data_IF_475538756823
#
_entry.id   IF_475538756823
#
_cell.length_a   1.000
_cell.length_b   1.000
_cell.length_c   1.000
_cell.angle_alpha   90.00
_cell.angle_beta   90.00
_cell.angle_gamma   90.00
#
_symmetry.space_group_name_H-M   'P 1'
#
loop_
_entity.id
_entity.type
_entity.pdbx_description
1 polymer ?
#
# COMPACT_ATOMS: atom_id res chain seq x y z
N UNK A 1 7.61 -23.81 42.93
CA UNK A 1 9.24 -22.66 42.11
C UNK A 1 8.48 -21.65 41.77
N UNK A 2 8.34 -20.68 41.55
CA UNK A 2 8.12 -19.29 40.80
C UNK A 2 8.77 -19.35 39.51
N UNK A 3 7.72 -19.03 38.59
CA UNK A 3 8.39 -19.47 36.81
C UNK A 3 9.32 -18.61 36.57
N UNK A 4 10.04 -18.66 36.13
CA UNK A 4 10.87 -17.80 35.20
C UNK A 4 10.19 -17.01 34.44
N UNK A 5 10.08 -15.50 34.23
CA UNK A 5 9.31 -14.94 33.10
C UNK A 5 10.61 -13.75 32.47
N UNK A 6 10.91 -14.27 31.33
CA UNK A 6 11.67 -13.51 30.46
C UNK A 6 11.70 -11.75 29.57
N UNK A 7 11.55 -10.61 29.61
CA UNK A 7 11.08 -9.42 29.36
C UNK A 7 12.38 -9.57 27.97
N UNK A 8 12.62 -10.10 26.61
CA UNK A 8 13.42 -10.22 25.63
C UNK A 8 12.55 -9.23 24.55
N UNK A 9 11.25 -8.37 24.82
CA UNK A 9 11.11 -7.70 23.18
C UNK A 9 11.42 -6.14 24.33
N UNK A 10 12.13 -5.04 23.61
CA UNK A 10 12.19 -3.56 24.13
C UNK A 10 13.57 -3.12 25.09
N UNK A 11 13.43 -4.34 25.50
CA UNK A 11 14.44 -4.07 26.31
C UNK A 11 15.38 -5.45 26.98
N UNK A 12 17.09 -5.47 26.73
CA UNK A 12 17.81 -6.86 26.89
C UNK A 12 17.53 -7.12 28.50
N UNK A 13 17.23 -8.11 28.47
CA UNK A 13 17.73 -8.56 30.11
C UNK A 13 19.13 -8.95 30.88
N UNK A 14 19.05 -9.05 31.71
CA UNK A 14 20.90 -9.86 32.10
C UNK A 14 20.37 -11.05 31.35
N UNK A 15 21.91 -11.10 30.92
CA UNK A 15 22.04 -12.39 30.28
C UNK A 15 23.64 -12.71 30.59
N UNK A 16 23.36 -14.22 30.70
CA UNK A 16 25.03 -14.45 30.71
C UNK A 16 25.95 -14.23 29.55
N UNK A 17 27.31 -14.62 30.15
CA UNK A 17 28.61 -14.18 29.33
C UNK A 17 28.18 -15.03 27.80
N UNK A 18 28.17 -14.64 26.37
CA UNK A 18 28.41 -15.17 25.43
C UNK A 18 29.54 -16.43 25.14
N UNK A 19 29.89 -17.35 24.86
CA UNK A 19 28.29 -18.17 24.03
C UNK A 19 27.00 -18.02 24.95
N UNK A 20 26.64 -18.18 26.01
CA UNK A 20 25.74 -18.24 26.91
C UNK A 20 24.39 -17.69 26.71
N UNK A 21 24.66 -16.38 26.28
CA UNK A 21 23.56 -15.08 26.14
C UNK A 21 22.69 -15.62 24.63
N UNK A 22 23.44 -15.92 24.03
CA UNK A 22 22.92 -16.68 22.64
C UNK A 22 22.27 -17.86 22.63
N UNK A 23 22.28 -18.58 23.95
CA UNK A 23 21.47 -20.52 24.02
C UNK A 23 20.46 -19.48 24.72
N UNK A 24 19.78 -18.54 25.40
CA UNK A 24 19.28 -18.02 26.33
C UNK A 24 18.46 -17.72 25.64
N UNK A 25 18.94 -16.57 24.70
CA UNK A 25 17.96 -15.95 23.51
C UNK A 25 17.06 -16.66 22.69
N UNK A 26 18.05 -17.66 21.84
CA UNK A 26 17.30 -18.98 21.15
C UNK A 26 16.46 -19.86 21.91
N UNK A 27 16.74 -20.10 22.88
CA UNK A 27 15.86 -21.18 23.69
C UNK A 27 14.39 -20.48 23.71
N UNK A 28 14.45 -18.82 24.41
CA UNK A 28 13.42 -18.05 25.03
C UNK A 28 12.78 -17.46 23.61
N UNK A 29 13.13 -17.71 22.17
CA UNK A 29 12.43 -16.75 21.20
C UNK A 29 11.64 -17.36 20.61
N UNK A 30 11.89 -18.91 20.84
CA UNK A 30 11.41 -20.26 20.16
C UNK A 30 11.17 -21.21 20.74
N UNK A 31 9.90 -21.51 22.11
CA UNK A 31 10.05 -22.43 23.00
C UNK A 31 10.15 -23.90 22.66
N UNK A 32 10.27 -24.91 23.18
CA UNK A 32 10.21 -26.55 22.93
C UNK A 32 11.68 -26.55 22.58
N UNK A 33 11.46 -28.13 22.65
CA UNK A 33 12.57 -28.73 22.50
C UNK A 33 13.50 -28.73 21.45
N UNK A 34 14.56 -28.28 21.63
CA UNK A 34 15.90 -28.07 20.34
C UNK A 34 16.84 -29.53 20.37
N UNK A 35 17.06 -29.69 19.62
CA UNK A 35 17.85 -31.06 19.15
C UNK A 35 19.73 -30.37 19.36
N UNK A 36 20.26 -30.97 19.85
CA UNK A 36 22.02 -30.53 19.88
C UNK A 36 22.16 -30.23 18.82
N UNK A 37 21.52 -30.77 17.17
CA UNK A 37 22.29 -30.64 16.55
C UNK A 37 21.66 -29.11 15.79
N UNK A 38 20.54 -29.05 16.25
CA UNK A 38 20.19 -27.47 15.60
C UNK A 38 20.74 -26.61 16.65
N UNK A 39 21.04 -26.82 17.67
CA UNK A 39 21.52 -25.95 18.50
C UNK A 39 23.21 -25.41 18.26
N UNK A 40 24.09 -26.53 17.48
CA UNK A 40 25.15 -26.55 17.17
C UNK A 40 25.65 -25.67 16.08
N UNK A 41 24.28 -25.93 14.77
CA UNK A 41 24.57 -24.77 13.96
C UNK A 41 24.13 -23.00 14.26
N UNK A 42 23.40 -23.21 15.31
CA UNK A 42 23.57 -21.27 15.55
C UNK A 42 24.95 -21.12 16.60
N UNK A 43 25.06 -22.20 17.23
CA UNK A 43 26.01 -21.72 18.60
C UNK A 43 26.80 -23.17 18.58
N UNK A 44 28.00 -22.71 17.85
CA UNK A 44 29.30 -23.54 17.55
C UNK A 44 29.91 -24.14 18.67
N UNK A 45 30.00 -23.31 19.75
CA UNK A 45 30.37 -23.59 20.99
C UNK A 45 29.25 -23.94 22.18
N UNK A 46 28.52 -24.91 21.46
CA UNK A 46 27.39 -25.35 22.82
C UNK A 46 27.80 -25.53 23.91
N UNK A 47 28.71 -26.80 23.70
CA UNK A 47 29.15 -27.27 25.50
C UNK A 47 29.64 -26.21 26.60
N UNK A 48 30.50 -25.04 25.98
CA UNK A 48 30.80 -23.69 26.57
C UNK A 48 29.82 -23.13 26.99
N UNK A 49 28.46 -22.67 25.86
CA UNK A 49 27.21 -21.80 25.94
C UNK A 49 26.44 -23.08 27.14
N UNK A 50 26.35 -24.11 27.41
CA UNK A 50 25.20 -24.97 27.92
C UNK A 50 26.02 -24.53 29.92
N UNK A 51 27.39 -25.17 29.77
CA UNK A 51 28.20 -24.55 30.80
C UNK A 51 28.09 -23.11 31.69
N UNK A 52 27.88 -22.20 31.23
CA UNK A 52 27.35 -20.59 30.75
C UNK A 52 26.12 -20.16 31.51
N UNK A 53 25.49 -21.05 30.88
CA UNK A 53 23.86 -20.81 31.07
C UNK A 53 23.65 -21.78 32.72
N UNK A 54 23.98 -23.21 32.99
CA UNK A 54 23.76 -23.57 33.70
C UNK A 54 24.23 -22.78 35.16
N UNK A 55 25.60 -22.08 35.37
CA UNK A 55 26.02 -21.50 36.45
C UNK A 55 25.42 -19.59 36.56
N UNK A 56 24.19 -19.65 35.66
CA UNK A 56 23.61 -18.68 35.63
C UNK A 56 22.23 -18.66 36.45
N UNK A 57 21.10 -17.43 36.90
CA UNK A 57 20.02 -17.45 36.67
C UNK A 57 19.25 -18.45 36.00
N UNK A 58 19.26 -18.84 34.79
CA UNK A 58 18.65 -19.31 33.62
C UNK A 58 18.97 -21.43 34.31
N UNK A 59 20.38 -21.51 34.83
CA UNK A 59 20.30 -22.52 34.98
C UNK A 59 19.34 -23.86 35.74
N UNK A 60 18.75 -23.58 36.66
CA UNK A 60 17.42 -23.98 37.32
C UNK A 60 16.30 -24.59 36.37
N UNK A 61 16.05 -23.66 35.29
CA UNK A 61 15.10 -23.74 34.32
C UNK A 61 15.47 -24.36 32.68
N UNK A 62 17.15 -24.80 32.91
CA UNK A 62 17.23 -25.43 31.63
C UNK A 62 16.93 -26.76 32.00
N UNK A 63 16.27 -27.64 30.95
CA UNK A 63 15.94 -28.65 31.05
C UNK A 63 16.64 -29.96 30.07
N UNK A 64 17.24 -30.77 30.10
CA UNK A 64 17.94 -31.34 29.29
C UNK A 64 17.08 -33.13 29.21
N UNK A 65 16.63 -33.55 27.80
CA UNK A 65 16.51 -34.98 28.01
C UNK A 65 16.63 -35.50 26.31
N UNK A 66 17.26 -36.15 26.30
CA UNK A 66 17.44 -37.38 24.74
C UNK A 66 18.68 -36.32 24.12
N UNK A 67 19.67 -35.73 24.60
CA UNK A 67 20.37 -34.82 23.69
C UNK A 67 19.19 -33.29 23.16
N UNK A 68 18.30 -33.03 23.45
CA UNK A 68 17.69 -32.26 23.55
C UNK A 68 17.89 -31.23 24.92
N UNK A 69 16.92 -30.07 24.12
CA UNK A 69 17.14 -28.91 25.49
C UNK A 69 15.89 -27.93 25.36
N UNK A 70 15.57 -27.63 26.33
CA UNK A 70 14.79 -26.43 26.23
C UNK A 70 15.03 -25.22 27.46
N UNK A 71 14.64 -24.51 27.31
CA UNK A 71 14.60 -23.28 29.00
C UNK A 71 12.91 -23.28 29.17
N UNK A 72 12.60 -23.77 30.21
CA UNK A 72 11.25 -23.78 30.81
C UNK A 72 11.17 -22.30 31.85
N UNK A 73 10.97 -21.36 30.74
CA UNK A 73 10.35 -20.08 31.35
C UNK A 73 9.39 -19.41 30.15
N UNK A 74 8.70 -18.33 30.70
CA UNK A 74 7.71 -17.62 30.01
C UNK A 74 8.64 -16.80 29.34
N UNK A 75 8.37 -16.21 28.37
CA UNK A 75 8.61 -15.38 27.58
C UNK A 75 7.73 -14.16 26.73
N UNK A 76 8.10 -12.96 26.90
CA UNK A 76 7.18 -12.11 26.34
C UNK A 76 7.12 -12.27 24.35
N UNK A 77 7.96 -12.95 24.06
CA UNK A 77 8.30 -13.19 22.75
C UNK A 77 7.26 -14.48 22.23
N UNK A 78 7.67 -15.66 23.08
CA UNK A 78 6.02 -16.38 23.09
C UNK A 78 4.98 -16.19 23.20
N UNK A 79 5.12 -14.95 23.97
CA UNK A 79 3.48 -14.51 24.21
C UNK A 79 3.13 -13.61 23.05
N UNK A 80 4.05 -13.11 22.62
CA UNK A 80 4.08 -12.06 21.44
C UNK A 80 3.55 -12.98 19.89
N UNK A 81 4.33 -14.57 19.91
CA UNK A 81 3.92 -15.11 18.52
C UNK A 81 2.40 -15.77 18.82
N UNK A 82 2.19 -16.00 19.94
CA UNK A 82 1.07 -16.50 20.27
C UNK A 82 -0.20 -15.47 20.55
N UNK A 83 0.02 -14.62 20.14
CA UNK A 83 -1.03 -13.27 20.17
C UNK A 83 -1.24 -12.69 19.13
N UNK A 84 0.19 -12.36 18.30
CA UNK A 84 0.17 -11.74 16.80
C UNK A 84 -0.78 -12.63 15.80
N UNK A 85 -0.94 -14.02 15.74
CA UNK A 85 -1.96 -14.41 15.30
C UNK A 85 -3.71 -14.17 15.68
N UNK A 86 -3.81 -14.32 16.58
CA UNK A 86 -4.80 -14.29 18.03
C UNK A 86 -5.85 -13.06 18.76
N UNK A 87 -4.51 -12.54 19.01
CA UNK A 87 -5.24 -11.42 20.02
C UNK A 87 -4.54 -10.08 19.56
N UNK A 88 -4.85 -8.84 18.77
CA UNK A 88 -4.28 -7.48 18.74
C UNK A 88 -3.64 -6.75 19.34
N UNK A 89 -4.63 -6.57 20.22
CA UNK A 89 -4.71 -5.80 21.11
C UNK A 89 -3.65 -5.68 22.49
N UNK A 90 -3.71 -7.30 22.61
CA UNK A 90 -2.77 -7.42 23.50
C UNK A 90 -0.94 -8.07 22.75
N UNK A 91 -1.03 -8.57 21.75
CA UNK A 91 -0.10 -8.33 20.82
C UNK A 91 0.75 -6.75 21.15
N UNK A 92 0.10 -5.75 20.76
CA UNK A 92 -0.19 -4.72 20.56
C UNK A 92 0.25 -3.72 21.99
N UNK A 93 0.13 -4.35 23.24
CA UNK A 93 1.27 -4.24 24.30
C UNK A 93 2.15 -4.74 24.80
N UNK A 94 2.53 -5.94 24.13
CA UNK A 94 3.63 -6.63 23.82
C UNK A 94 4.90 -5.76 22.84
N UNK A 95 4.79 -4.82 22.81
CA UNK A 95 6.19 -4.19 22.01
C UNK A 95 7.75 -4.07 21.98
N UNK A 96 8.55 -4.17 21.27
CA UNK A 96 9.68 -4.17 21.11
C UNK A 96 10.30 -4.96 19.90
N UNK A 97 11.88 -4.25 19.88
CA UNK A 97 12.47 -5.27 19.61
C UNK A 97 13.47 -6.18 19.93
N UNK A 98 13.63 -7.70 19.20
CA UNK A 98 13.70 -8.89 20.19
C UNK A 98 15.46 -8.48 20.61
N UNK A 99 15.77 -8.90 21.95
CA UNK A 99 16.30 -8.97 22.34
C UNK A 99 17.08 -7.33 22.26
N UNK A 100 16.45 -6.33 22.29
CA UNK A 100 17.07 -4.32 21.71
C UNK A 100 18.37 -4.46 22.44
N UNK A 101 19.15 -3.94 21.40
CA UNK A 101 20.87 -3.59 21.46
C UNK A 101 21.88 -4.77 21.89
N UNK A 102 21.19 -6.08 21.37
CA UNK A 102 22.08 -7.07 21.62
C UNK A 102 22.52 -7.37 20.35
N UNK A 103 24.19 -7.76 20.01
CA UNK A 103 25.14 -8.08 19.18
C UNK A 103 25.84 -9.02 19.35
N UNK A 104 25.56 -10.32 18.74
CA UNK A 104 26.78 -11.51 18.79
C UNK A 104 27.39 -11.83 18.10
N UNK A 105 28.94 -11.72 18.71
CA UNK A 105 30.18 -12.15 18.13
C UNK A 105 30.20 -13.44 17.14
N UNK A 106 29.27 -14.23 17.36
CA UNK A 106 29.04 -15.71 16.47
C UNK A 106 28.37 -15.61 15.47
N UNK A 107 28.67 -15.54 14.31
CA UNK A 107 27.63 -14.78 12.94
C UNK A 107 26.91 -15.58 12.50
N UNK A 108 26.58 -16.86 12.89
CA UNK A 108 25.41 -17.70 12.58
C UNK A 108 23.99 -17.36 13.62
N UNK A 109 24.65 -16.60 14.39
CA UNK A 109 23.66 -16.72 15.42
C UNK A 109 23.15 -15.37 15.30
N UNK A 110 24.20 -14.38 15.35
CA UNK A 110 23.33 -12.76 14.40
C UNK A 110 22.87 -12.74 13.28
N UNK A 111 23.01 -13.79 12.39
CA UNK A 111 22.16 -13.97 11.24
C UNK A 111 20.73 -14.23 11.51
N UNK A 112 20.59 -15.39 12.58
CA UNK A 112 19.64 -15.46 12.91
C UNK A 112 18.93 -14.68 13.75
N UNK A 113 19.48 -14.08 14.87
CA UNK A 113 18.63 -12.55 15.57
C UNK A 113 18.43 -11.69 14.65
N UNK A 114 19.19 -11.20 13.67
CA UNK A 114 18.48 -10.33 13.26
C UNK A 114 17.23 -11.04 11.76
N UNK A 115 17.36 -12.02 11.57
CA UNK A 115 16.22 -12.65 10.98
C UNK A 115 15.05 -12.30 11.60
N UNK A 116 15.00 -13.09 12.56
CA UNK A 116 13.98 -12.83 13.79
C UNK A 116 13.58 -11.80 13.94
N UNK A 117 14.34 -11.04 14.17
CA UNK A 117 13.60 -9.00 14.50
C UNK A 117 13.31 -8.97 13.18
N UNK A 118 13.78 -9.02 12.49
CA UNK A 118 12.78 -8.79 10.99
C UNK A 118 11.68 -9.33 10.48
N UNK A 119 11.39 -10.57 11.47
CA UNK A 119 10.26 -11.32 11.12
C UNK A 119 8.70 -10.85 12.37
N UNK A 120 9.56 -10.36 13.75
CA UNK A 120 9.01 -9.33 14.67
C UNK A 120 8.78 -8.42 13.97
N UNK A 121 9.59 -7.90 13.38
CA UNK A 121 9.04 -6.29 12.87
C UNK A 121 7.74 -6.30 11.88
N UNK A 122 8.16 -6.66 10.73
CA UNK A 122 7.12 -7.37 9.90
C UNK A 122 5.65 -7.80 10.43
N UNK A 123 5.84 -8.65 11.31
CA UNK A 123 4.37 -8.98 12.40
C UNK A 123 3.59 -7.55 12.90
N UNK A 124 4.78 -6.84 13.17
CA UNK A 124 4.01 -5.60 14.02
C UNK A 124 3.30 -4.75 12.82
N UNK A 125 4.32 -4.84 11.98
CA UNK A 125 3.60 -3.27 10.85
C UNK A 125 2.43 -4.46 10.29
N UNK A 126 2.33 -5.73 9.66
CA UNK A 126 1.33 -5.98 8.83
C UNK A 126 -0.37 -6.07 9.77
N UNK A 127 0.04 -5.86 11.31
CA UNK A 127 -1.00 -5.70 11.69
C UNK A 127 -1.28 -4.23 12.21
N UNK A 128 -0.32 -3.59 12.39
CA UNK A 128 -0.89 -2.02 12.18
C UNK A 128 -1.44 -1.60 11.25
N UNK A 129 -1.19 -2.25 9.85
CA UNK A 129 -1.64 -1.88 8.80
C UNK A 129 -2.51 -2.19 8.93
N UNK A 130 -3.33 -3.36 8.86
CA UNK A 130 -4.35 -4.59 9.43
C UNK A 130 -5.32 -3.75 10.15
N UNK A 131 -5.14 -3.31 11.58
CA UNK A 131 -6.20 -2.92 12.10
C UNK A 131 -6.31 -1.03 11.53
N UNK A 132 -5.52 -0.56 10.81
CA UNK A 132 -5.50 0.85 10.39
C UNK A 132 -6.40 0.39 9.64
N UNK A 133 -6.67 -0.30 7.99
CA UNK A 133 -7.38 -0.62 6.92
C UNK A 133 -8.91 -0.90 7.64
N UNK A 134 -8.95 -1.97 8.90
CA UNK A 134 -10.02 -1.95 9.40
C UNK A 134 -10.89 -0.66 9.80
N UNK A 135 -10.13 -0.03 10.13
CA UNK A 135 -10.63 1.36 10.64
C UNK A 135 -10.88 2.55 9.48
N UNK A 136 -10.37 2.66 8.54
CA UNK A 136 -10.88 2.76 7.40
C UNK A 136 -11.97 2.20 6.86
N UNK A 137 -12.30 1.04 6.76
CA UNK A 137 -13.27 0.50 6.36
C UNK A 137 -14.38 0.90 6.66
N UNK A 138 -14.39 0.81 8.26
CA UNK A 138 -15.38 2.08 9.32
C UNK A 138 -15.67 3.34 8.93
N UNK A 139 -14.90 3.80 8.20
CA UNK A 139 -14.91 5.60 7.98
C UNK A 139 -14.47 5.77 9.73
N UNK A 140 -13.41 5.51 10.05
CA UNK A 140 -12.59 6.13 11.04
C UNK A 140 -10.86 6.51 10.73
N UNK A 141 -11.12 7.39 9.56
CA UNK A 141 -10.07 7.34 9.14
C UNK A 141 -8.69 8.05 9.64
N UNK A 142 -9.19 9.44 10.63
CA UNK A 142 -7.94 10.01 11.76
C UNK A 142 -7.71 9.03 12.45
N UNK A 143 -8.57 8.11 13.01
CA UNK A 143 -7.87 7.12 13.86
C UNK A 143 -6.72 6.05 13.42
N UNK A 144 -7.00 5.57 12.01
CA UNK A 144 -6.56 4.50 11.17
C UNK A 144 -4.91 5.70 11.11
N UNK A 145 -5.05 6.83 10.55
CA UNK A 145 -3.67 7.22 10.43
C UNK A 145 -2.95 7.84 11.93
N UNK A 146 -3.81 7.95 12.60
CA UNK A 146 -2.89 8.17 13.98
C UNK A 146 -2.15 6.89 14.46
N UNK A 147 -2.90 5.41 14.38
CA UNK A 147 -2.53 4.33 14.52
C UNK A 147 -1.06 3.94 13.53
N UNK A 148 -1.11 4.24 12.17
CA UNK A 148 0.21 4.16 11.62
C UNK A 148 1.28 5.29 11.77
N UNK A 149 0.97 6.63 12.42
CA UNK A 149 1.98 7.27 12.30
C UNK A 149 2.59 7.46 14.33
N UNK A 150 1.69 6.46 14.71
CA UNK A 150 2.49 6.05 16.01
C UNK A 150 3.15 4.44 15.65
N UNK A 151 2.87 3.50 14.79
CA UNK A 151 3.59 2.94 14.39
C UNK A 151 4.79 3.35 13.77
N UNK A 152 5.33 4.08 12.83
CA UNK A 152 6.29 4.56 12.12
C UNK A 152 6.94 5.47 13.29
N UNK A 153 6.65 6.26 14.02
CA UNK A 153 7.21 6.95 14.99
C UNK A 153 8.12 5.86 15.82
N UNK A 154 7.72 4.28 16.49
CA UNK A 154 7.68 3.20 16.87
C UNK A 154 9.14 2.36 16.27
N UNK A 155 8.86 1.95 15.10
CA UNK A 155 9.63 1.04 14.46
C UNK A 155 10.19 1.35 13.13
N UNK A 156 11.46 0.72 12.73
CA UNK A 156 12.00 1.34 11.63
C UNK A 156 11.17 0.43 10.45
N UNK A 157 10.98 1.31 9.11
CA UNK A 157 10.33 0.51 8.22
C UNK A 157 10.95 -0.75 7.74
N UNK A 158 10.71 -2.17 7.45
CA UNK A 158 11.06 -3.09 6.69
C UNK A 158 10.39 -2.87 5.44
N UNK A 159 11.45 -3.37 4.33
CA UNK A 159 11.17 -3.47 2.94
C UNK A 159 9.75 -4.23 2.90
N UNK A 160 9.48 -5.49 2.86
CA UNK A 160 8.90 -6.49 2.76
C UNK A 160 6.84 -5.42 3.54
N UNK A 161 7.12 -4.58 4.88
CA UNK A 161 6.08 -4.05 5.41
C UNK A 161 5.66 -2.95 4.45
N UNK A 162 6.82 -2.27 3.56
CA UNK A 162 6.99 -1.04 3.02
C UNK A 162 5.62 -0.95 1.66
N UNK A 163 5.57 -2.04 1.38
CA UNK A 163 4.33 -2.58 0.16
C UNK A 163 3.26 -2.11 0.96
N UNK A 164 2.63 -2.62 2.14
CA UNK A 164 1.25 -2.65 2.69
C UNK A 164 1.50 -1.44 3.48
N UNK A 165 2.01 -0.91 3.69
CA UNK A 165 2.12 0.57 4.12
C UNK A 165 1.64 1.47 3.15
N UNK A 166 2.46 0.82 1.88
CA UNK A 166 2.18 2.04 0.80
C UNK A 166 0.94 2.24 0.21
N UNK A 167 0.25 0.47 0.21
CA UNK A 167 -1.41 0.14 -0.20
C UNK A 167 -1.57 0.98 0.78
N UNK A 168 -1.90 1.23 2.37
CA UNK A 168 -2.69 1.59 3.40
C UNK A 168 -2.69 3.06 3.37
N UNK A 169 -2.14 4.37 2.75
CA UNK A 169 -1.44 5.24 2.46
C UNK A 169 -2.39 5.50 0.99
N UNK A 170 -2.35 4.56 0.25
CA UNK A 170 -3.10 4.95 -1.27
C UNK A 170 -4.49 4.43 -0.94
N UNK A 171 -5.32 3.48 0.12
CA UNK A 171 -6.65 3.89 0.13
C UNK A 171 -6.80 4.96 1.42
N UNK A 172 -5.86 5.18 2.19
CA UNK A 172 -6.15 6.54 3.00
C UNK A 172 -6.16 7.85 2.12
N UNK A 173 -6.20 7.60 1.14
CA UNK A 173 -5.76 9.10 0.03
C UNK A 173 -5.18 9.68 0.59
N UNK A 174 -3.50 9.43 0.80
CA UNK A 174 -2.73 9.79 1.22
C UNK A 174 -1.26 9.70 -0.25
N UNK A 175 -1.32 10.26 -1.09
CA UNK A 175 -1.04 9.86 -2.28
C UNK A 175 0.77 10.36 -1.95
N UNK A 176 0.90 11.62 -1.06
CA UNK A 176 2.64 12.26 -0.71
C UNK A 176 3.18 10.54 0.02
N UNK A 177 2.50 10.25 0.93
CA UNK A 177 2.81 9.48 1.65
C UNK A 177 2.81 8.22 1.62
N UNK A 178 2.17 7.56 0.14
CA UNK A 178 2.53 6.79 -0.67
C UNK A 178 3.69 6.51 -1.47
N UNK A 179 3.94 7.75 -1.70
CA UNK A 179 5.21 7.91 -3.14
C UNK A 179 6.13 7.71 -1.70
N UNK A 180 6.46 8.47 -0.76
CA UNK A 180 7.67 8.57 0.05
C UNK A 180 7.80 6.97 0.53
N UNK A 181 7.13 6.12 0.91
CA UNK A 181 7.44 4.90 1.91
C UNK A 181 7.76 4.21 0.74
N UNK A 182 7.37 4.06 -1.05
CA UNK A 182 7.24 3.32 -1.61
C UNK A 182 9.21 3.82 -2.49
N UNK A 183 9.13 5.13 -2.20
CA UNK A 183 10.51 5.70 -2.86
C UNK A 183 11.96 4.99 -1.58
N UNK A 184 11.43 5.25 -0.17
CA UNK A 184 12.37 5.20 0.80
C UNK A 184 13.42 3.48 0.80
N UNK A 185 12.01 2.48 -0.64
CA UNK A 185 12.51 1.06 0.04
C UNK A 185 12.89 0.55 -1.51
N UNK A 186 13.04 1.55 -2.45
CA UNK A 186 12.55 1.03 -4.15
C UNK A 186 13.95 0.44 -4.13
N UNK A 187 14.76 0.60 -3.82
CA UNK A 187 16.36 -0.52 -3.97
C UNK A 187 16.29 -1.68 -3.55
N UNK A 188 15.57 -1.79 -2.48
CA UNK A 188 15.33 -2.81 -1.65
C UNK A 188 13.98 -3.87 -2.04
N UNK A 189 13.50 -3.05 -3.14
CA UNK A 189 12.63 -4.76 -3.43
C UNK A 189 13.47 -5.62 -4.56
N UNK A 190 12.85 -6.28 -4.69
CA UNK A 190 13.46 -7.74 -5.56
C UNK A 190 12.95 -6.89 -7.49
N UNK A 191 14.16 -6.84 -8.09
CA UNK A 191 14.40 -6.92 -9.51
C UNK A 191 12.87 -7.30 -9.96
N UNK A 192 12.23 -8.14 -10.21
CA UNK A 192 11.26 -8.35 -10.82
C UNK A 192 9.93 -7.95 -10.51
N UNK A 193 9.74 -6.83 -9.26
CA UNK A 193 8.51 -6.00 -8.94
C UNK A 193 8.99 -4.40 -8.55
N UNK A 194 10.67 -4.16 -9.11
CA UNK A 194 10.95 -2.89 -8.93
C UNK A 194 9.90 -2.02 -10.04
N UNK A 195 10.20 -2.44 -11.35
CA UNK A 195 9.19 -1.82 -12.49
C UNK A 195 7.65 -1.83 -12.09
N UNK A 196 7.07 -2.21 -11.58
CA UNK A 196 5.88 -2.09 -10.81
C UNK A 196 5.59 -1.15 -9.84
N UNK A 197 6.80 -0.81 -8.72
CA UNK A 197 7.30 -0.21 -7.98
C UNK A 197 7.36 0.88 -8.17
N UNK A 198 7.84 1.40 -9.62
CA UNK A 198 8.37 2.16 -10.23
C UNK A 198 7.08 3.28 -11.09
N UNK A 199 6.54 1.94 -11.33
CA UNK A 199 5.10 2.81 -12.03
C UNK A 199 4.41 3.11 -11.09
N UNK A 200 4.21 2.75 -9.74
CA UNK A 200 3.44 3.16 -8.78
C UNK A 200 3.78 4.49 -8.00
N UNK A 201 4.85 4.22 -8.10
CA UNK A 201 4.89 5.54 -7.02
C UNK A 201 4.96 6.93 -7.64
N UNK A 202 5.43 6.75 -9.28
CA UNK A 202 4.94 7.83 -10.31
C UNK A 202 3.69 8.28 -10.08
N UNK A 203 2.95 7.12 -10.43
CA UNK A 203 1.26 7.45 -10.62
C UNK A 203 1.10 8.14 -8.83
N UNK A 204 1.72 7.86 -7.82
CA UNK A 204 1.46 8.56 -6.52
C UNK A 204 2.02 9.90 -6.24
N UNK A 205 2.85 10.35 -7.31
CA UNK A 205 3.95 11.58 -7.58
C UNK A 205 2.38 12.44 -7.88
N UNK A 206 2.04 11.87 -9.11
CA UNK A 206 1.26 12.72 -10.15
C UNK A 206 -0.40 12.97 -9.06
N UNK A 207 -1.02 11.64 -8.20
CA UNK A 207 -1.90 12.55 -7.53
C UNK A 207 -1.51 13.51 -6.38
N UNK A 208 -0.21 13.36 -6.07
CA UNK A 208 0.47 14.35 -5.08
C UNK A 208 0.68 15.80 -5.37
N UNK A 209 0.78 15.80 -6.87
CA UNK A 209 0.90 16.75 -7.71
C UNK A 209 3.19 17.07 -7.82
N UNK A 210 3.62 16.18 -7.64
CA UNK A 210 4.65 16.07 -8.01
C UNK A 210 5.11 15.47 -9.32
N UNK A 211 4.75 16.39 -10.46
CA UNK A 211 4.60 16.34 -11.82
C UNK A 211 5.84 16.04 -12.33
N UNK A 212 6.77 16.39 -12.32
CA UNK A 212 8.47 16.51 -12.62
C UNK A 212 8.87 15.08 -12.69
N UNK A 213 9.28 14.88 -11.35
CA UNK A 213 9.66 13.37 -10.68
C UNK A 213 9.04 11.95 -11.68
N UNK A 214 7.89 12.43 -11.59
CA UNK A 214 7.04 11.17 -11.82
C UNK A 214 6.81 11.02 -13.86
N UNK A 215 6.56 11.91 -14.48
CA UNK A 215 6.86 12.25 -15.94
C UNK A 215 7.96 11.50 -16.37
N UNK A 216 8.87 12.26 -15.60
CA UNK A 216 10.56 11.82 -16.20
C UNK A 216 10.60 10.19 -15.69
N UNK A 217 9.88 9.59 -14.31
CA UNK A 217 9.76 8.13 -14.32
C UNK A 217 8.94 7.28 -15.60
N UNK A 218 7.85 7.78 -15.74
CA UNK A 218 6.64 7.35 -16.71
C UNK A 218 7.66 7.18 -18.37
N UNK A 219 8.16 8.64 -18.77
CA UNK A 219 9.12 8.64 -19.84
C UNK A 219 9.90 7.40 -19.91
N UNK A 220 11.02 6.88 -19.17
CA UNK A 220 11.87 6.06 -18.68
C UNK A 220 10.97 4.81 -18.90
N UNK A 221 10.17 4.60 -18.34
CA UNK A 221 9.16 2.88 -18.38
C UNK A 221 8.11 2.93 -19.29
N UNK A 222 8.02 4.07 -20.53
CA UNK A 222 7.86 3.66 -22.08
C UNK A 222 8.70 3.68 -22.72
N UNK A 223 10.35 4.03 -22.30
CA UNK A 223 11.22 3.83 -23.06
C UNK A 223 12.18 2.37 -22.87
N UNK A 224 11.49 1.25 -21.72
CA UNK A 224 12.01 0.81 -21.61
C UNK A 224 10.82 -0.77 -22.49
N UNK A 225 9.56 0.04 -22.28
CA UNK A 225 8.97 -0.91 -22.92
C UNK A 225 7.61 -1.69 -22.63
N UNK A 226 7.05 -2.89 -22.93
CA UNK A 226 6.09 -3.72 -22.79
C UNK A 226 5.08 -3.48 -22.00
N UNK A 227 4.28 -4.03 -21.16
CA UNK A 227 3.15 -3.66 -20.44
C UNK A 227 3.18 -2.41 -19.52
N UNK A 228 4.50 -2.37 -18.80
CA UNK A 228 4.21 -1.41 -18.10
C UNK A 228 5.07 0.29 -18.63
N UNK A 229 5.23 -0.46 -19.77
CA UNK A 229 5.89 1.02 -20.74
C UNK A 229 4.29 1.65 -21.04
N UNK A 230 3.32 0.52 -21.31
CA UNK A 230 1.54 1.17 -22.00
C UNK A 230 0.79 1.61 -20.50
N UNK A 231 0.94 0.94 -19.18
CA UNK A 231 0.27 1.44 -18.48
C UNK A 231 1.06 2.74 -17.97
N UNK A 232 2.13 2.91 -18.30
CA UNK A 232 2.82 4.44 -17.73
C UNK A 232 2.54 5.70 -18.90
N UNK A 233 2.02 5.26 -20.18
CA UNK A 233 1.44 5.75 -21.56
C UNK A 233 0.50 6.43 -20.66
N UNK A 234 -0.32 5.48 -20.42
CA UNK A 234 -1.94 5.71 -19.52
C UNK A 234 -1.85 6.70 -18.53
N UNK A 235 -0.92 7.00 -17.44
CA UNK A 235 -0.80 7.13 -16.59
C UNK A 235 -0.24 8.77 -17.22
N UNK A 236 0.41 9.01 -18.16
CA UNK A 236 0.72 10.15 -18.49
C UNK A 236 0.09 10.81 -19.46
N UNK A 237 -1.20 10.04 -20.21
CA UNK A 237 -1.95 10.44 -20.76
C UNK A 237 -2.97 11.26 -19.94
N UNK A 238 -3.59 10.74 -18.69
CA UNK A 238 -4.56 10.95 -17.85
C UNK A 238 -4.21 11.86 -17.20
N UNK A 239 -2.67 12.43 -17.04
CA UNK A 239 -1.96 13.73 -16.83
C UNK A 239 -2.35 14.90 -17.88
N UNK A 240 -1.98 14.20 -19.00
CA UNK A 240 -2.00 15.24 -20.39
C UNK A 240 -3.57 16.04 -20.02
N UNK A 241 -4.59 14.93 -20.10
CA UNK A 241 -5.92 15.91 -20.10
C UNK A 241 -6.05 16.84 -18.75
N UNK A 242 -5.58 16.58 -17.94
CA UNK A 242 -5.39 17.31 -17.05
C UNK A 242 -4.89 18.34 -16.67
N UNK A 243 -3.67 18.53 -17.72
CA UNK A 243 -3.15 20.09 -17.92
C UNK A 243 -3.12 20.78 -19.24
N UNK A 244 -4.32 20.16 -19.38
CA UNK A 244 -5.18 20.46 -20.82
C UNK A 244 -4.22 19.93 -22.05
N UNK A 245 -3.43 19.42 -22.41
CA UNK A 245 -2.48 18.67 -23.83
C UNK A 245 -3.73 17.28 -24.21
N UNK A 246 -4.54 17.73 -24.67
CA UNK A 246 -5.53 16.67 -24.78
C UNK A 246 -5.36 15.89 -26.23
N UNK A 247 -4.44 16.52 -27.11
CA UNK A 247 -4.13 15.71 -28.04
C UNK A 247 -2.81 14.89 -27.78
N UNK A 248 -1.76 14.70 -27.10
CA UNK A 248 -0.94 13.96 -26.38
C UNK A 248 -2.10 12.74 -25.96
N UNK A 249 -2.81 12.86 -24.79
CA UNK A 249 -3.60 12.42 -24.18
C UNK A 249 -4.38 11.29 -25.18
N UNK A 250 -4.87 11.91 -26.19
CA UNK A 250 -5.53 11.26 -26.96
C UNK A 250 -4.50 10.14 -27.72
N UNK A 251 -3.54 10.55 -28.30
CA UNK A 251 -2.75 9.79 -28.76
C UNK A 251 -1.97 8.36 -28.11
N UNK A 252 -2.08 9.01 -26.57
CA UNK A 252 -1.20 7.76 -26.07
C UNK A 252 -2.80 6.53 -25.42
N UNK A 253 -4.18 7.47 -25.35
CA UNK A 253 -5.04 6.53 -25.82
C UNK A 253 -5.36 5.47 -26.51
N UNK A 254 -5.07 5.99 -27.74
CA UNK A 254 -5.14 4.84 -29.26
C UNK A 254 -4.38 4.06 -28.93
N UNK A 255 -2.76 4.42 -28.67
CA UNK A 255 -2.07 3.13 -28.34
C UNK A 255 -1.91 2.65 -27.39
N UNK A 256 -2.08 2.54 -26.42
CA UNK A 256 -2.83 1.88 -25.20
C UNK A 256 -4.02 1.18 -26.00
N UNK A 257 -4.60 1.63 -26.02
CA UNK A 257 -5.72 0.90 -27.08
C UNK A 257 -5.77 -0.46 -28.09
N UNK A 258 -4.73 0.32 -28.79
CA UNK A 258 -3.87 -0.79 -29.74
C UNK A 258 -3.06 -2.27 -29.18
N UNK A 259 -2.70 -1.59 -27.95
CA UNK A 259 -1.73 -2.94 -27.41
C UNK A 259 -2.56 -3.61 -26.29
N UNK A 260 -3.98 -2.90 -25.82
CA UNK A 260 -5.14 -4.01 -24.82
C UNK A 260 -5.74 -4.48 -26.41
N UNK A 261 -5.61 -4.35 -27.42
CA UNK A 261 -6.43 -5.51 -28.08
C UNK A 261 -5.34 -6.65 -28.54
N UNK A 262 -4.28 -5.97 -28.54
CA UNK A 262 -3.10 -7.19 -29.25
C UNK A 262 -2.78 -8.24 -27.54
N UNK A 263 -3.30 -7.97 -26.17
CA UNK A 263 -2.78 -8.11 -25.27
C UNK A 263 -4.34 -9.07 -24.61
N UNK A 264 -5.58 -9.13 -25.31
CA UNK A 264 -6.82 -8.87 -24.92
C UNK A 264 -6.97 -8.56 -23.18
N UNK A 265 -6.54 -7.78 -23.19
CA UNK A 265 -6.63 -6.63 -22.01
C UNK A 265 -7.47 -5.77 -21.45
N UNK A 266 -8.46 -6.45 -21.16
CA UNK A 266 -9.84 -6.14 -21.19
C UNK A 266 -9.60 -4.54 -19.66
N UNK A 267 -8.94 -4.49 -18.77
CA UNK A 267 -8.45 -3.54 -18.21
C UNK A 267 -7.59 -2.20 -18.64
N UNK A 268 -6.98 -2.57 -19.77
CA UNK A 268 -6.07 -1.78 -20.08
C UNK A 268 -6.91 -1.16 -21.27
N UNK A 269 -7.65 -1.62 -21.88
CA UNK A 269 -8.93 -1.34 -23.16
C UNK A 269 -10.14 -0.15 -22.47
N UNK A 270 -10.31 -0.43 -20.90
CA UNK A 270 -10.90 0.35 -20.32
C UNK A 270 -10.53 1.36 -19.90
N UNK A 271 -9.14 1.99 -19.33
CA UNK A 271 -8.28 2.83 -18.96
C UNK A 271 -8.05 3.49 -20.34
N UNK A 272 -7.62 2.98 -21.52
CA UNK A 272 -7.57 3.60 -23.09
C UNK A 272 -8.84 4.24 -23.10
N UNK A 273 -9.96 3.50 -23.23
CA UNK A 273 -11.18 4.06 -23.92
C UNK A 273 -11.29 5.40 -22.43
N UNK A 274 -11.50 5.44 -21.36
CA UNK A 274 -11.59 6.35 -20.38
C UNK A 274 -10.75 7.66 -20.97
N UNK A 275 -9.48 7.43 -21.05
CA UNK A 275 -8.46 8.47 -21.21
C UNK A 275 -9.03 9.12 -22.61
N UNK A 276 -9.16 8.35 -23.92
CA UNK A 276 -9.99 8.71 -24.98
C UNK A 276 -10.79 9.53 -25.28
N UNK A 277 -11.99 9.19 -24.22
CA UNK A 277 -13.34 9.68 -23.98
C UNK A 277 -13.20 11.42 -23.36
N UNK A 278 -11.92 11.31 -22.37
CA UNK A 278 -11.87 12.32 -21.71
C UNK A 278 -11.37 13.56 -23.06
N UNK A 279 -10.29 12.81 -23.28
CA UNK A 279 -9.46 13.81 -24.46
C UNK A 279 -10.56 14.06 -25.66
N UNK A 280 -11.35 13.32 -26.00
CA UNK A 280 -12.19 13.27 -26.97
C UNK A 280 -13.01 15.03 -26.63
N UNK A 281 -13.70 14.75 -25.07
CA UNK A 281 -14.33 15.26 -24.79
C UNK A 281 -13.31 17.18 -24.67
N UNK A 282 -12.67 17.02 -24.77
CA UNK A 282 -11.72 18.73 -24.28
C UNK A 282 -11.41 18.78 -25.93
N UNK A 283 -11.29 18.04 -27.27
CA UNK A 283 -11.14 18.37 -28.29
C UNK A 283 -12.49 18.59 -28.75
N UNK A 284 -13.16 18.93 -28.54
CA UNK A 284 -14.70 19.13 -28.96
C UNK A 284 -15.78 18.22 -29.98
N UNK A 285 -15.17 17.18 -29.52
CA UNK A 285 -15.48 16.11 -30.11
C UNK A 285 -16.68 15.32 -29.42
N UNK A 286 -17.68 15.60 -28.71
CA UNK A 286 -18.18 14.58 -27.41
C UNK A 286 -19.14 13.58 -27.57
N UNK A 287 -19.39 13.76 -29.07
CA UNK A 287 -20.15 12.28 -30.12
C UNK A 287 -19.53 11.27 -30.02
N UNK A 288 -17.99 11.24 -30.17
CA UNK A 288 -16.93 10.50 -30.39
C UNK A 288 -16.85 9.75 -29.09
N UNK A 289 -16.65 10.97 -27.87
CA UNK A 289 -16.18 10.54 -26.74
C UNK A 289 -17.38 9.47 -26.03
N UNK A 290 -18.80 10.23 -26.64
CA UNK A 290 -19.97 9.26 -25.31
C UNK A 290 -20.02 7.54 -26.33
N UNK A 291 -19.08 7.47 -27.44
CA UNK A 291 -19.35 6.59 -27.93
C UNK A 291 -17.80 5.56 -27.70
N UNK A 292 -16.56 5.98 -27.21
CA UNK A 292 -15.80 5.55 -26.68
C UNK A 292 -15.98 4.91 -25.27
N UNK A 293 -16.77 6.04 -24.42
CA UNK A 293 -17.20 5.67 -22.68
C UNK A 293 -18.36 4.45 -22.89
N UNK A 294 -19.37 4.58 -24.16
CA UNK A 294 -20.08 3.63 -24.46
C UNK A 294 -19.73 2.19 -24.16
N UNK A 295 -18.36 2.24 -25.10
CA UNK A 295 -17.60 0.92 -25.44
C UNK A 295 -16.94 0.32 -23.85
N UNK A 296 -16.49 1.58 -23.08
CA UNK A 296 -15.58 0.89 -22.11
C UNK A 296 -16.28 0.26 -20.93
N UNK A 297 -17.97 0.92 -21.00
CA UNK A 297 -18.90 0.51 -20.28
C UNK A 297 -19.43 -1.02 -20.54
N UNK A 298 -19.98 -1.34 -22.28
CA UNK A 298 -19.96 -2.79 -22.69
C UNK A 298 -18.81 -3.53 -22.42
N UNK A 299 -17.49 -3.38 -22.33
CA UNK A 299 -16.70 -4.23 -22.06
C UNK A 299 -16.36 -4.49 -19.98
N UNK A 300 -17.00 -3.74 -19.04
CA UNK A 300 -16.89 -3.98 -17.75
C UNK A 300 -18.45 -4.44 -17.66
N UNK A 301 -19.46 -5.00 -18.49
CA UNK A 301 -20.78 -5.72 -18.60
C UNK A 301 -19.95 -7.21 -18.85
N UNK A 302 -19.20 -7.23 -19.69
CA UNK A 302 -18.94 -8.29 -20.51
C UNK A 302 -18.22 -9.00 -19.38
N UNK A 303 -17.14 -8.02 -18.68
CA UNK A 303 -16.04 -8.62 -17.44
C UNK A 303 -17.13 -9.38 -16.05
N UNK A 304 -18.81 -9.16 -16.31
CA UNK A 304 -19.13 -9.22 -15.24
C UNK A 304 -18.57 -8.42 -13.57
N UNK A 305 -18.29 -6.93 -14.40
CA UNK A 305 -17.77 -6.35 -13.10
C UNK A 305 -18.99 -5.01 -12.73
N UNK A 306 -19.16 -4.92 -11.81
CA UNK A 306 -19.96 -3.23 -11.22
C UNK A 306 -19.14 -2.50 -12.06
N UNK A 307 -20.25 -1.02 -12.09
CA UNK A 307 -19.11 -0.08 -13.67
C UNK A 307 -18.97 0.66 -12.67
N UNK A 308 -17.92 1.18 -13.68
CA UNK A 308 -16.62 2.06 -12.75
C UNK A 308 -17.71 3.66 -12.66
N UNK A 309 -17.77 4.19 -11.64
CA UNK A 309 -18.60 5.22 -11.58
C UNK A 309 -18.01 6.00 -12.08
N UNK A 310 -16.63 6.94 -12.46
CA UNK A 310 -15.57 7.17 -13.28
C UNK A 310 -16.16 7.57 -14.84
N UNK A 311 -16.26 6.01 -14.76
CA UNK A 311 -16.52 6.42 -16.57
C UNK A 311 -17.67 6.58 -16.93
N UNK A 312 -19.28 6.26 -15.64
CA UNK A 312 -20.31 6.99 -16.18
C UNK A 312 -20.52 8.35 -15.77
N UNK A 313 -18.95 9.19 -14.92
CA UNK A 313 -19.27 10.82 -15.15
C UNK A 313 -18.84 11.09 -15.97
N UNK A 314 -17.65 10.65 -16.69
CA UNK A 314 -17.17 10.97 -17.92
C UNK A 314 -17.95 10.83 -18.95
N UNK A 315 -19.19 10.22 -18.95
CA UNK A 315 -20.00 9.57 -20.34
C UNK A 315 -20.52 10.89 -19.97
N UNK A 316 -21.16 11.08 -18.80
CA UNK A 316 -21.74 12.78 -18.16
C UNK A 316 -21.40 13.70 -19.07
N UNK A 317 -20.46 13.68 -18.36
CA UNK A 317 -19.55 14.93 -18.86
C UNK A 317 -19.81 15.26 -20.58
N UNK A 318 -19.48 14.18 -21.40
CA UNK A 318 -19.27 14.30 -23.07
C UNK A 318 -20.92 14.14 -23.03
N UNK A 319 -22.09 13.68 -22.92
CA UNK A 319 -23.14 14.15 -23.23
C UNK A 319 -23.42 15.67 -22.81
N UNK A 320 -22.79 16.27 -21.50
CA UNK A 320 -23.38 17.48 -21.55
C UNK A 320 -22.84 18.45 -22.28
N UNK A 321 -21.73 18.05 -22.77
CA UNK A 321 -21.15 19.04 -24.00
C UNK A 321 -21.19 18.62 -25.01
N UNK A 322 -22.41 17.50 -25.70
CA UNK A 322 -22.97 17.44 -26.94
C UNK A 322 -24.51 17.91 -26.87
N UNK A 323 -24.66 18.08 -26.17
CA UNK A 323 -25.89 19.05 -25.38
C UNK A 323 -27.10 17.93 -25.40
N UNK A 324 -26.84 17.35 -24.69
CA UNK A 324 -28.00 16.28 -24.08
C UNK A 324 -27.92 16.61 -22.34
N UNK A 325 -28.12 17.67 -21.44
CA UNK A 325 -28.29 18.08 -20.80
C UNK A 325 -29.08 17.18 -19.67
N UNK A 326 -30.36 16.73 -20.59
CA UNK A 326 -31.33 15.59 -19.36
C UNK A 326 -30.58 14.23 -19.21
N UNK A 327 -29.93 13.81 -20.23
CA UNK A 327 -29.07 12.20 -20.05
C UNK A 327 -27.65 12.56 -19.62
N UNK A 328 -27.38 13.68 -19.72
CA UNK A 328 -26.05 13.91 -18.57
C UNK A 328 -26.53 13.59 -17.15
N UNK A 329 -27.46 14.52 -16.68
CA UNK A 329 -28.07 14.76 -15.69
C UNK A 329 -28.04 13.45 -14.99
N UNK A 330 -29.14 12.09 -15.30
CA UNK A 330 -29.30 11.26 -15.35
C UNK A 330 -28.44 10.12 -14.99
N UNK A 331 -27.37 10.36 -16.12
CA UNK A 331 -25.91 9.59 -15.61
C UNK A 331 -25.00 10.29 -14.67
N UNK A 332 -24.86 11.58 -14.46
CA UNK A 332 -24.32 11.81 -12.93
C UNK A 332 -25.01 11.60 -11.85
N UNK A 333 -26.26 11.64 -11.96
CA UNK A 333 -27.18 11.46 -10.49
C UNK A 333 -26.65 9.74 -10.15
N UNK A 334 -26.51 9.22 -11.51
CA UNK A 334 -26.04 7.56 -11.18
C UNK A 334 -24.80 7.47 -10.80
N UNK A 335 -23.78 8.32 -11.77
CA UNK A 335 -22.32 8.35 -10.81
C UNK A 335 -22.31 8.30 -9.51
N UNK A 336 -22.81 9.61 -9.46
CA UNK A 336 -22.63 10.34 -7.98
C UNK A 336 -23.31 9.18 -6.96
N UNK A 337 -24.45 8.56 -6.57
CA UNK A 337 -24.54 7.58 -6.50
C UNK A 337 -24.32 6.49 -6.24
N UNK A 338 -23.45 5.75 -6.81
CA UNK A 338 -22.47 5.07 -7.20
C UNK A 338 -21.24 4.94 -6.78
N UNK A 339 -20.46 6.54 -6.60
CA UNK A 339 -19.16 6.72 -5.87
C UNK A 339 -19.51 6.42 -4.37
N UNK A 340 -20.78 7.36 -4.10
CA UNK A 340 -20.63 7.41 -2.57
C UNK A 340 -21.18 6.05 -2.18
N UNK A 341 -21.72 4.98 -2.67
CA UNK A 341 -22.03 3.62 -2.21
C UNK A 341 -20.29 3.45 -1.91
N UNK A 342 -19.31 3.30 -2.49
CA UNK A 342 -18.45 3.09 -2.80
C UNK A 342 -17.17 3.81 -2.28
N UNK A 343 -17.72 4.87 -1.78
CA UNK A 343 -16.82 5.85 -1.05
C UNK A 343 -15.07 6.36 -2.04
N UNK A 344 -16.02 6.73 -2.96
CA UNK A 344 -15.17 7.40 -3.91
C UNK A 344 -15.44 8.57 -4.19
N UNK A 345 -14.48 9.54 -3.73
CA UNK A 345 -14.60 10.70 -3.47
C UNK A 345 -14.19 11.56 -5.22
N UNK A 346 -13.32 10.91 -5.59
CA UNK A 346 -12.51 11.10 -6.92
C UNK A 346 -14.15 11.09 -7.98
N UNK A 347 -14.61 9.95 -7.65
CA UNK A 347 -16.04 9.83 -8.89
C UNK A 347 -17.04 10.90 -8.56
N UNK A 348 -17.25 10.61 -7.07
CA UNK A 348 -18.11 11.46 -6.75
C UNK A 348 -17.67 13.01 -6.89
N UNK A 349 -16.61 13.87 -7.17
CA UNK A 349 -16.24 14.92 -8.00
C UNK A 349 -16.43 15.24 -9.16
N UNK A 350 -16.13 14.24 -9.76
CA UNK A 350 -16.20 13.72 -11.41
C UNK A 350 -17.82 13.81 -11.72
N UNK A 351 -18.75 13.16 -10.56
CA UNK A 351 -20.02 13.41 -11.18
C UNK A 351 -21.17 14.70 -10.69
N UNK A 352 -20.45 15.55 -9.51
CA UNK A 352 -21.02 16.41 -9.21
C UNK A 352 -20.20 17.52 -10.33
N UNK A 353 -19.19 17.46 -10.79
CA UNK A 353 -18.79 18.30 -11.85
C UNK A 353 -19.55 17.85 -13.11
N UNK A 354 -19.68 17.44 -13.72
CA UNK A 354 -20.73 16.59 -14.45
C UNK A 354 -22.38 17.28 -14.28
N UNK A 355 -22.64 17.02 -12.83
CA UNK A 355 -24.16 17.90 -12.73
C UNK A 355 -23.84 19.08 -12.65
N UNK A 356 -23.11 19.65 -12.71
CA UNK A 356 -22.91 21.34 -12.77
C UNK A 356 -22.93 21.63 -14.32
N UNK A 357 -22.48 21.23 -15.06
CA UNK A 357 -22.02 20.97 -16.43
C UNK A 357 -23.82 20.93 -17.13
N UNK A 358 -24.22 19.79 -16.58
CA UNK A 358 -25.61 19.48 -17.25
C UNK A 358 -26.75 20.75 -17.02
N UNK A 359 -26.79 20.90 -15.64
CA UNK A 359 -27.73 22.01 -14.91
C UNK A 359 -27.42 23.79 -14.65
N UNK A 360 -26.29 24.22 -14.63
CA UNK A 360 -25.38 25.35 -14.51
C UNK A 360 -25.83 25.82 -12.83
N UNK A 361 -26.15 24.34 -12.06
CA UNK A 361 -25.90 25.02 -11.06
C UNK A 361 -24.74 24.67 -9.76
N UNK A 362 -24.53 26.06 -9.07
CA UNK A 362 -23.48 26.24 -8.92
C UNK A 362 -23.07 25.90 -7.94
N UNK A 363 -23.85 25.01 -6.81
CA UNK A 363 -23.64 24.54 -5.82
C UNK A 363 -23.19 23.03 -6.11
N UNK A 364 -23.56 22.29 -7.42
CA UNK A 364 -22.40 21.07 -7.50
C UNK A 364 -20.74 21.53 -7.70
N UNK A 365 -21.12 22.44 -8.33
CA UNK A 365 -19.35 22.87 -8.44
C UNK A 365 -18.70 23.33 -7.27
N UNK A 366 -19.11 23.81 -6.35
CA UNK A 366 -18.70 24.13 -4.89
C UNK A 366 -18.48 22.49 -4.56
N UNK A 367 -19.29 21.49 -4.49
CA UNK A 367 -19.23 19.95 -3.89
C UNK A 367 -18.17 19.41 -4.90
N UNK A 368 -18.48 19.55 -5.87
CA UNK A 368 -17.56 18.94 -6.47
C UNK A 368 -16.12 19.43 -5.78
N UNK A 369 -15.54 20.35 -5.49
CA UNK A 369 -13.85 20.96 -5.04
C UNK A 369 -13.86 20.42 -3.66
N UNK A 370 -15.11 20.16 -2.84
CA UNK A 370 -15.35 19.76 -1.31
C UNK A 370 -14.63 18.25 -1.41
N UNK A 371 -15.09 17.65 -2.31
CA UNK A 371 -14.71 15.61 -2.49
C UNK A 371 -13.66 15.53 -3.37
N UNK A 372 -13.17 16.86 -4.49
CA UNK A 372 -12.10 16.78 -5.16
C UNK A 372 -10.29 16.95 -3.72
N UNK A 373 -10.79 17.30 -3.16
CA UNK A 373 -10.16 17.76 -1.88
C UNK A 373 -10.52 16.74 -0.90
N UNK A 374 -11.34 16.00 -0.61
CA UNK A 374 -11.14 14.43 -0.07
C UNK A 374 -10.46 13.71 -0.95
N UNK A 375 -10.36 13.56 -2.27
CA UNK A 375 -9.79 12.74 -2.87
C UNK A 375 -8.04 12.76 -2.70
N UNK A 376 -7.77 13.83 -2.79
CA UNK A 376 -6.24 13.64 -2.50
C UNK A 376 -5.70 14.32 -3.60
N UNK A 377 -6.26 14.44 -5.14
CA UNK A 377 -6.12 14.37 -6.89
C UNK A 377 -5.74 15.46 -6.90
N UNK A 378 -4.27 16.13 -6.21
CA UNK A 378 -4.07 17.59 -6.59
C UNK A 378 -4.04 18.19 -7.99
N UNK A 379 -3.62 17.10 -9.50
CA UNK A 379 -3.90 17.68 -10.91
C UNK A 379 -5.68 17.93 -10.67
N UNK A 380 -6.38 17.28 -10.71
CA UNK A 380 -7.81 17.58 -10.16
C UNK A 380 -8.27 18.55 -10.30
N UNK A 381 -8.22 18.91 -8.49
CA UNK A 381 -8.60 20.12 -7.83
C UNK A 381 -7.90 21.10 -8.94
N UNK A 382 -6.70 21.30 -9.20
CA UNK A 382 -5.99 22.64 -10.08
C UNK A 382 -7.42 22.44 -11.55
N UNK A 383 -7.40 21.48 -12.13
CA UNK A 383 -8.23 21.16 -13.33
C UNK A 383 -9.67 22.31 -12.78
N UNK A 384 -10.48 21.34 -11.80
CA UNK A 384 -11.34 22.25 -11.54
C UNK A 384 -11.49 23.65 -11.44
N UNK A 385 -10.28 24.07 -10.67
CA UNK A 385 -9.91 25.83 -11.10
C UNK A 385 -9.95 26.63 -11.75
N UNK A 386 -9.19 26.06 -12.94
CA UNK A 386 -9.16 26.50 -14.11
C UNK A 386 -10.81 26.80 -15.26
N UNK A 387 -11.42 25.38 -15.20
CA UNK A 387 -12.75 25.06 -15.74
C UNK A 387 -13.56 26.52 -15.01
N UNK A 388 -13.50 26.18 -14.03
CA UNK A 388 -14.79 27.18 -13.17
C UNK A 388 -14.00 29.13 -13.99
N UNK A 389 -13.32 29.36 -14.44
CA UNK A 389 -12.61 30.65 -15.31
C UNK A 389 -12.96 31.00 -16.45
N UNK A 390 -13.56 29.94 -17.07
CA UNK A 390 -14.31 29.34 -18.98
C UNK A 390 -15.79 29.30 -18.71
#
# INVERSE_FOLDING_TARGET
MEGLSVALLGRTPELPRSPGAELVIYLLARPGWRSREELEQRIPELDRALELVRASRYGPYLEEADGRYQLRAESDVLAYWQDAYRDWPKTAERYGELAAGFASAIPEFQDWLEAERREVLHALWGTAVGKANALLDQGAGDAALALVAGAEAAYPLEPASALDLADFYWRARRPADTARVIEAVLEAIPEKYRGRARLNLAAARLRAGDEAAALAELRALEAEGGELGVWAGVHRGSHAVLAGDAELALRLAEEAFAAAEEATDGELAIAALMLKGEALTALGRPKEAAHALGEALGIHEVMGRSFSPVVLALLAEAHAAWGYPDKARELAEKAFKEARSQRDPYAASRALWALHRATGEAGYAEMARREAAEAGHAPWMRRLEELEKT
#
